data_IF_629154944220
#
_entry.id   IF_629154944220
#
_cell.length_a   1.000
_cell.length_b   1.000
_cell.length_c   1.000
_cell.angle_alpha   90.00
_cell.angle_beta   90.00
_cell.angle_gamma   90.00
#
_symmetry.space_group_name_H-M   'P 1'
#
loop_
_entity.id
_entity.type
_entity.pdbx_description
1 polymer ?
#
# COMPACT_ATOMS: atom_id res chain seq x y z
N UNK A 1 12.65 -21.73 -12.54
CA UNK A 1 11.64 -21.73 -11.57
C UNK A 1 10.95 -20.67 -11.90
N UNK A 2 9.77 -21.53 -12.92
CA UNK A 2 8.49 -20.73 -13.41
C UNK A 2 7.25 -19.92 -12.01
N UNK A 3 7.73 -18.93 -11.21
CA UNK A 3 6.97 -19.15 -9.99
C UNK A 3 6.21 -18.10 -10.81
N UNK A 4 5.21 -18.01 -11.30
CA UNK A 4 3.42 -17.16 -11.64
C UNK A 4 3.20 -16.40 -10.95
N UNK A 5 3.21 -15.09 -10.75
CA UNK A 5 2.35 -13.47 -9.74
C UNK A 5 0.87 -14.44 -9.99
N UNK A 6 0.47 -15.18 -10.54
CA UNK A 6 -0.75 -15.54 -11.02
C UNK A 6 -1.46 -16.64 -9.94
N UNK A 7 -0.57 -17.38 -9.53
CA UNK A 7 -0.56 -18.63 -8.84
C UNK A 7 -0.64 -18.06 -7.13
N UNK A 8 -0.34 -16.65 -7.35
CA UNK A 8 -0.33 -16.13 -5.61
C UNK A 8 -2.08 -15.39 -5.83
N UNK A 9 -2.44 -15.96 -4.46
CA UNK A 9 -3.88 -15.55 -4.10
C UNK A 9 -4.03 -13.88 -3.90
N UNK A 10 -4.88 -12.99 -3.99
CA UNK A 10 -4.89 -11.43 -3.93
C UNK A 10 -4.81 -11.40 -2.47
N UNK A 11 -5.25 -11.95 -1.11
CA UNK A 11 -4.63 -11.85 -0.12
C UNK A 11 -3.54 -12.39 0.74
N UNK A 12 -3.38 -13.24 0.09
CA UNK A 12 -1.48 -13.26 0.45
C UNK A 12 -0.92 -12.32 -0.24
N UNK A 13 -0.71 -12.35 -1.38
CA UNK A 13 0.21 -11.00 -2.40
C UNK A 13 -0.74 -9.67 -1.36
N UNK A 14 -1.44 -9.07 -1.08
CA UNK A 14 -1.40 -8.11 0.39
C UNK A 14 -0.74 -8.50 1.14
N UNK A 15 -1.13 -9.39 1.68
CA UNK A 15 -0.31 -9.54 2.86
C UNK A 15 1.28 -9.25 3.17
N UNK A 16 2.21 -9.63 1.87
CA UNK A 16 3.41 -9.58 1.54
C UNK A 16 3.76 -7.91 1.82
N UNK A 17 2.85 -7.20 1.20
CA UNK A 17 3.20 -5.18 1.55
C UNK A 17 3.07 -5.37 2.89
N UNK A 18 2.84 -5.67 3.83
CA UNK A 18 2.43 -5.40 5.24
C UNK A 18 2.17 -4.30 5.41
N UNK A 19 1.27 -3.42 4.64
CA UNK A 19 0.58 -2.00 4.94
C UNK A 19 -0.24 -2.37 6.12
N UNK A 20 -0.98 -1.14 7.03
CA UNK A 20 -1.69 -1.20 8.15
C UNK A 20 -3.00 -0.71 7.98
N UNK A 21 -2.72 0.12 6.46
CA UNK A 21 -4.43 0.17 6.08
C UNK A 21 -4.33 -0.19 4.97
N UNK A 22 -5.62 -1.16 4.56
CA UNK A 22 -5.85 -1.47 3.01
C UNK A 22 -7.36 -0.17 2.73
N UNK A 23 -7.24 0.03 1.71
CA UNK A 23 -8.56 1.22 1.00
C UNK A 23 -8.97 0.59 -0.16
N UNK A 24 -10.12 0.02 -0.12
CA UNK A 24 -10.58 -0.15 -1.47
C UNK A 24 -11.90 0.70 -1.76
N UNK A 25 -12.10 0.88 -3.48
CA UNK A 25 -13.00 1.41 -4.12
C UNK A 25 -13.30 1.30 -5.34
N UNK A 26 -13.90 1.61 -5.79
CA UNK A 26 -14.58 0.63 -6.91
C UNK A 26 -13.94 1.21 -8.27
N UNK A 27 -14.01 2.96 -8.18
CA UNK A 27 -12.93 3.59 -9.38
C UNK A 27 -12.09 4.37 -9.02
N UNK A 28 -11.03 3.46 -7.95
CA UNK A 28 -9.89 4.06 -7.73
C UNK A 28 -8.82 3.54 -9.13
N UNK A 29 -7.78 4.92 -9.62
CA UNK A 29 -7.06 4.41 -10.50
C UNK A 29 -5.68 3.37 -9.97
N UNK A 30 -5.22 2.79 -11.02
CA UNK A 30 -4.30 2.43 -10.35
C UNK A 30 -3.39 2.94 -9.34
N UNK A 31 -2.82 2.68 -8.43
CA UNK A 31 -1.53 4.17 -7.71
C UNK A 31 -2.26 4.93 -7.30
N UNK A 32 -3.43 5.11 -7.20
CA UNK A 32 -4.24 6.26 -6.53
C UNK A 32 -3.76 6.61 -5.01
N UNK A 33 -3.35 6.12 -4.91
CA UNK A 33 -2.62 7.03 -3.40
C UNK A 33 -1.10 7.77 -3.65
N UNK A 34 -0.43 7.37 -4.59
CA UNK A 34 0.63 8.04 -5.03
C UNK A 34 0.31 9.74 -4.63
N UNK A 35 -1.17 10.29 -5.40
CA UNK A 35 -2.03 11.29 -5.73
C UNK A 35 -2.56 11.95 -4.40
N UNK A 36 -2.14 11.11 -3.08
CA UNK A 36 -2.96 11.59 -2.11
C UNK A 36 -2.37 12.14 -0.91
N UNK A 37 -2.15 13.62 -0.83
CA UNK A 37 -1.99 14.35 -0.29
C UNK A 37 -1.94 15.09 1.37
N UNK A 38 -3.20 14.38 1.71
CA UNK A 38 -4.37 14.28 2.93
C UNK A 38 -5.39 13.69 2.79
N UNK A 39 -5.68 12.65 3.51
CA UNK A 39 -6.84 11.67 4.03
C UNK A 39 -7.33 12.13 4.86
N UNK A 40 -8.82 11.54 5.09
CA UNK A 40 -9.83 11.65 6.29
C UNK A 40 -10.32 10.34 6.62
N UNK A 41 -10.04 9.62 7.33
CA UNK A 41 -10.84 7.97 7.61
C UNK A 41 -11.19 8.03 8.68
N UNK A 42 -12.78 8.44 8.48
CA UNK A 42 -13.76 8.67 9.69
C UNK A 42 -13.65 9.12 11.08
N UNK A 43 -12.65 10.86 10.45
CA UNK A 43 -12.54 12.40 11.02
C UNK A 43 -11.18 11.79 11.18
N UNK A 44 -10.79 10.96 11.33
CA UNK A 44 -9.31 10.75 11.55
C UNK A 44 -8.29 11.53 10.27
N UNK A 45 -7.72 12.48 10.30
CA UNK A 45 -6.94 13.14 9.55
C UNK A 45 -5.64 12.25 9.54
N UNK A 46 -4.62 12.02 8.28
CA UNK A 46 -3.71 11.34 8.09
C UNK A 46 -3.16 12.37 6.80
N UNK A 47 -1.73 13.13 7.10
CA UNK A 47 -1.08 12.90 5.71
C UNK A 47 -0.08 12.54 5.38
N UNK A 48 0.46 12.59 3.88
CA UNK A 48 1.33 11.75 3.20
C UNK A 48 2.90 11.92 4.01
N UNK A 49 3.31 11.29 4.10
CA UNK A 49 5.11 11.48 4.34
C UNK A 49 6.00 11.15 3.25
N UNK A 50 5.93 10.09 2.31
CA UNK A 50 6.99 9.72 1.75
C UNK A 50 6.09 8.34 0.92
N UNK A 51 6.62 7.79 -0.46
CA UNK A 51 6.06 6.49 -1.33
C UNK A 51 6.87 5.62 -0.41
N UNK A 52 6.31 4.59 -0.30
CA UNK A 52 6.79 3.27 0.02
C UNK A 52 7.74 2.05 -0.81
N UNK A 53 8.82 2.66 -0.84
CA UNK A 53 9.70 1.94 -1.69
C UNK A 53 9.83 0.17 -1.24
N UNK A 54 9.75 -0.49 -2.03
CA UNK A 54 9.71 -2.31 -1.81
C UNK A 54 10.76 -2.97 -1.76
N UNK A 55 11.25 -3.49 -0.48
CA UNK A 55 12.40 -4.54 -0.36
C UNK A 55 12.41 -5.63 -1.11
N UNK A 56 13.21 -6.67 -0.55
CA UNK A 56 12.78 -8.09 -1.18
C UNK A 56 11.79 -9.28 -0.20
N UNK A 57 11.54 -8.23 1.10
CA UNK A 57 10.36 -8.37 2.00
C UNK A 57 9.27 -9.17 1.43
N UNK A 58 8.90 -7.98 0.20
CA UNK A 58 7.52 -8.28 -0.66
C UNK A 58 7.63 -9.81 -1.27
N UNK A 59 8.31 -10.18 -1.46
CA UNK A 59 9.20 -11.78 -1.98
C UNK A 59 8.69 -12.93 -1.02
N UNK A 60 8.15 -12.54 0.22
CA UNK A 60 8.39 -13.47 1.01
C UNK A 60 7.03 -14.04 1.71
N UNK A 61 6.59 -15.12 1.55
CA UNK A 61 4.89 -15.46 2.08
C UNK A 61 5.27 -15.76 4.13
N UNK A 62 4.23 -14.55 4.35
CA UNK A 62 4.17 -14.73 5.63
C UNK A 62 3.85 -16.01 6.90
N UNK A 63 3.29 -16.63 5.92
CA UNK A 63 2.59 -18.48 6.55
C UNK A 63 3.61 -19.38 6.55
N UNK A 64 4.15 -19.48 5.12
CA UNK A 64 5.04 -20.64 5.00
C UNK A 64 6.75 -20.02 5.54
N UNK A 65 7.02 -18.85 4.80
CA UNK A 65 8.53 -18.32 5.26
C UNK A 65 9.05 -18.31 3.80
N UNK A 66 8.01 -19.15 2.82
CA UNK A 66 9.19 -19.36 1.30
C UNK A 66 9.35 -18.08 0.66
N UNK A 67 10.24 -17.52 -0.58
CA UNK A 67 10.77 -16.97 -0.93
C UNK A 67 10.58 -17.00 -2.48
N UNK A 68 9.55 -16.24 -3.18
CA UNK A 68 9.41 -15.82 -4.47
C UNK A 68 10.30 -15.07 -5.02
N UNK A 69 10.91 -14.20 -6.02
CA UNK A 69 11.40 -13.50 -6.55
C UNK A 69 10.20 -12.38 -6.84
N UNK A 70 9.41 -13.13 -7.65
CA UNK A 70 8.66 -12.70 -8.71
C UNK A 70 7.70 -10.72 -8.35
N UNK A 71 7.10 -11.00 -6.87
CA UNK A 71 6.48 -9.61 -6.48
C UNK A 71 7.33 -8.31 -6.70
N UNK A 72 8.69 -8.36 -6.51
CA UNK A 72 9.39 -7.26 -6.33
C UNK A 72 10.21 -6.77 -7.93
N UNK A 73 9.95 -8.58 -8.49
CA UNK A 73 10.85 -8.42 -9.86
C UNK A 73 9.65 -7.18 -10.72
N UNK A 74 8.33 -7.81 -10.55
CA UNK A 74 7.14 -6.64 -11.63
C UNK A 74 7.32 -5.62 -11.26
N UNK A 75 7.29 -5.38 -9.97
CA UNK A 75 7.43 -3.81 -9.65
C UNK A 75 9.00 -3.13 -10.16
N UNK A 76 10.15 -3.39 -10.31
CA UNK A 76 11.08 -3.49 -10.78
C UNK A 76 10.70 -2.94 -12.55
N UNK A 77 9.64 -3.68 -13.04
CA UNK A 77 9.63 -3.14 -13.90
C UNK A 77 8.61 -2.02 -14.77
N UNK A 78 7.89 -1.65 -13.21
CA UNK A 78 6.83 -0.62 -13.37
C UNK A 78 7.32 0.27 -12.23
N UNK A 79 8.02 0.97 -12.36
CA UNK A 79 8.93 2.01 -11.38
C UNK A 79 8.08 3.21 -11.87
N UNK A 80 7.69 3.73 -10.26
CA UNK A 80 7.67 4.87 -10.05
C UNK A 80 8.73 6.12 -10.11
N UNK A 81 9.24 6.95 -10.22
CA UNK A 81 10.15 7.93 -10.33
C UNK A 81 11.79 7.21 -9.82
N UNK A 82 12.15 5.77 -11.30
CA UNK A 82 13.40 5.27 -11.08
C UNK A 82 13.24 4.05 -10.02
N UNK A 83 11.77 4.37 -8.71
CA UNK A 83 11.83 3.40 -7.34
C UNK A 83 10.43 2.30 -7.81
N UNK A 84 10.76 0.89 -7.19
CA UNK A 84 10.18 0.31 -7.27
C UNK A 84 8.86 0.48 -5.97
N UNK A 85 8.17 1.54 -6.52
CA UNK A 85 7.15 1.89 -5.01
C UNK A 85 5.81 1.32 -5.16
N UNK A 86 5.32 0.91 -3.78
CA UNK A 86 3.64 0.17 -3.87
C UNK A 86 3.58 0.72 -2.30
N UNK A 87 2.08 1.61 -2.65
CA UNK A 87 1.86 2.26 -1.07
C UNK A 87 2.86 3.54 -0.21
N UNK A 88 1.92 3.91 0.65
CA UNK A 88 2.67 5.55 1.13
C UNK A 88 2.57 5.50 2.41
N UNK A 89 3.19 6.32 2.94
CA UNK A 89 3.61 6.51 4.36
C UNK A 89 2.71 7.56 4.55
N UNK A 90 1.37 7.60 5.84
CA UNK A 90 1.04 8.82 6.11
C UNK A 90 1.18 8.53 7.36
N UNK A 91 1.30 9.81 8.06
CA UNK A 91 1.76 10.24 9.58
C UNK A 91 0.34 10.90 10.07
N UNK A 92 -0.05 11.56 11.11
CA UNK A 92 -1.31 11.62 11.87
C UNK A 92 -0.24 13.19 13.18
N UNK A 93 -0.95 14.16 12.93
CA UNK A 93 0.03 15.49 13.35
C UNK A 93 -0.67 15.62 15.03
N UNK A 94 -1.69 15.10 15.00
CA UNK A 94 -2.19 14.88 16.41
C UNK A 94 -1.74 13.51 17.25
N UNK A 95 -1.32 13.77 18.70
CA UNK A 95 -1.31 12.36 19.72
C UNK A 95 -2.57 12.47 20.29
N UNK A 96 -4.02 13.05 19.90
CA UNK A 96 -5.13 12.43 20.63
C UNK A 96 -5.18 11.17 20.12
N UNK A 97 -5.59 9.93 21.12
CA UNK A 97 -6.24 8.79 21.09
C UNK A 97 -7.33 8.53 20.44
N UNK A 98 -7.29 8.35 19.03
CA UNK A 98 -8.51 7.63 18.30
C UNK A 98 -8.58 6.30 18.41
N UNK A 99 -10.10 6.47 17.33
CA UNK A 99 -10.44 4.44 17.13
C UNK A 99 -10.71 4.71 15.58
N UNK A 100 -10.19 3.77 14.99
CA UNK A 100 -10.05 3.32 13.55
C UNK A 100 -10.52 1.74 13.79
N UNK A 101 -11.99 1.81 13.00
CA UNK A 101 -12.61 0.76 12.84
C UNK A 101 -12.37 0.33 10.64
N UNK A 102 -12.66 -1.13 10.62
CA UNK A 102 -12.74 -1.49 9.28
C UNK A 102 -14.03 -1.07 8.55
N UNK A 103 -14.20 -0.70 7.35
CA UNK A 103 -15.70 -0.10 6.94
C UNK A 103 -15.84 1.73 6.94
N UNK A 104 -14.98 2.24 7.82
CA UNK A 104 -15.20 3.45 7.83
C UNK A 104 -14.81 4.59 6.36
N UNK A 105 -15.63 5.54 6.42
CA UNK A 105 -15.40 5.95 5.23
C UNK A 105 -13.84 7.16 4.97
N UNK A 106 -13.31 6.68 3.58
CA UNK A 106 -12.11 7.22 3.15
C UNK A 106 -12.63 8.27 2.05
N UNK A 107 -12.18 9.54 2.60
CA UNK A 107 -11.62 11.04 1.62
C UNK A 107 -10.54 11.56 1.61
N UNK A 108 -10.34 11.47 0.04
CA UNK A 108 -8.82 12.06 -0.40
C UNK A 108 -9.68 13.69 0.06
N UNK A 109 -8.74 14.45 1.18
CA UNK A 109 -8.81 15.92 1.50
C UNK A 109 -8.31 16.76 0.74
N UNK A 110 -6.54 16.33 0.48
CA UNK A 110 -5.57 17.08 -1.10
C UNK A 110 -5.43 16.32 -1.60
N UNK A 111 -4.79 16.05 -2.79
CA UNK A 111 -4.15 15.93 -3.68
C UNK A 111 -3.16 16.56 -4.24
N UNK A 112 -1.68 15.89 -4.63
CA UNK A 112 -0.54 16.63 -5.63
C UNK A 112 -1.12 17.15 -6.78
N UNK A 113 -1.13 18.33 -7.11
CA UNK A 113 -1.94 19.21 -8.20
C UNK A 113 -0.80 18.35 -9.40
#
# INVERSE_FOLDING_TARGET
>A
MENNITEIDEDNLLFRFRGNLLISGNDLPAHAELSWKELDIGGIKLKQDSPCERCKMVNIDQDTSESIYKPLSILGQNKFENKSVFGIYMNREDTQKCKMRVGQQCTVIKKYI
#
